data_IF_139994473820
#
_entry.id   IF_139994473820
#
_cell.length_a   1.000
_cell.length_b   1.000
_cell.length_c   1.000
_cell.angle_alpha   90.00
_cell.angle_beta   90.00
_cell.angle_gamma   90.00
#
_symmetry.space_group_name_H-M   'P 1'
#
loop_
_entity.id
_entity.type
_entity.pdbx_description
1 polymer ?
#
# COMPACT_ATOMS: atom_id res chain seq x y z
N UNK A 1 3.84 -4.47 -17.89
CA UNK A 1 4.62 -2.90 -18.22
C UNK A 1 5.28 -3.32 -17.42
N UNK A 2 5.27 -3.06 -15.42
CA UNK A 2 6.58 -2.56 -14.75
C UNK A 2 7.25 -4.10 -15.02
N UNK A 3 6.69 -4.83 -14.53
CA UNK A 3 7.95 -6.19 -14.88
C UNK A 3 8.83 -6.34 -15.66
N UNK A 4 7.86 -6.17 -16.94
CA UNK A 4 9.52 -6.06 -18.05
C UNK A 4 10.22 -4.99 -18.05
N UNK A 5 10.14 -4.05 -17.02
CA UNK A 5 10.99 -2.20 -16.96
C UNK A 5 11.88 -2.88 -15.65
N UNK A 6 11.71 -3.95 -14.54
CA UNK A 6 11.90 -4.14 -13.62
C UNK A 6 11.70 -2.75 -12.53
N UNK A 7 10.25 -2.09 -12.66
CA UNK A 7 10.45 -1.14 -12.20
C UNK A 7 9.26 -1.41 -10.73
N UNK A 8 8.99 -0.11 -9.75
CA UNK A 8 7.73 -0.74 -8.87
C UNK A 8 8.08 -1.09 -8.27
N UNK A 9 7.16 -2.67 -7.83
CA UNK A 9 6.88 -3.59 -6.97
C UNK A 9 8.26 -4.58 -7.40
N UNK A 10 8.54 -4.70 -8.12
CA UNK A 10 9.57 -5.46 -8.99
C UNK A 10 11.19 -4.52 -8.83
N UNK A 11 11.27 -3.86 -8.26
CA UNK A 11 12.43 -2.91 -7.85
C UNK A 11 12.55 -3.31 -6.14
N UNK A 12 11.87 -3.97 -6.05
CA UNK A 12 11.75 -4.43 -4.20
C UNK A 12 12.86 -5.96 -3.94
N UNK A 13 13.01 -6.30 -2.87
CA UNK A 13 13.77 -7.67 -2.37
C UNK A 13 13.02 -8.06 -2.42
N UNK A 14 11.38 -8.37 -2.31
CA UNK A 14 10.26 -9.79 -2.22
C UNK A 14 9.21 -8.69 -2.93
N UNK A 15 8.38 -9.66 -4.21
CA UNK A 15 6.85 -8.91 -4.42
C UNK A 15 6.19 -10.00 -4.23
N UNK A 16 4.83 -10.00 -4.18
CA UNK A 16 3.76 -11.19 -4.96
C UNK A 16 2.61 -10.28 -5.75
N UNK A 17 2.00 -10.82 -6.20
CA UNK A 17 1.05 -9.93 -7.32
C UNK A 17 -0.36 -10.81 -6.36
N UNK A 18 -1.58 -9.93 -6.23
CA UNK A 18 -2.71 -10.85 -5.83
C UNK A 18 -3.42 -10.78 -7.01
N UNK A 19 -4.70 -11.53 -6.98
CA UNK A 19 -5.84 -11.55 -8.25
C UNK A 19 -6.82 -12.42 -7.79
N UNK A 20 -7.66 -12.42 -8.14
CA UNK A 20 -9.26 -13.13 -7.85
C UNK A 20 -8.92 -14.72 -8.95
N UNK A 21 -7.77 -14.78 -9.50
CA UNK A 21 -7.51 -15.99 -10.50
C UNK A 21 -5.87 -16.12 -10.19
N UNK A 22 -5.40 -17.74 -10.56
CA UNK A 22 -4.27 -18.02 -10.96
C UNK A 22 -3.85 -17.51 -12.64
N UNK A 23 -2.75 -16.49 -12.60
CA UNK A 23 -2.20 -15.97 -13.82
C UNK A 23 -0.63 -15.70 -13.83
N UNK A 24 -0.07 -16.52 -14.63
CA UNK A 24 1.17 -16.23 -15.43
C UNK A 24 1.44 -15.18 -15.92
N UNK A 25 2.36 -13.74 -15.12
CA UNK A 25 2.40 -12.36 -15.63
C UNK A 25 3.93 -12.34 -15.83
N UNK A 26 4.74 -12.50 -16.87
CA UNK A 26 5.81 -12.25 -17.10
C UNK A 26 7.15 -13.38 -16.25
N UNK A 27 6.68 -14.35 -15.94
CA UNK A 27 7.42 -15.30 -14.96
C UNK A 27 7.11 -15.16 -13.66
N UNK A 28 6.23 -14.76 -13.20
CA UNK A 28 5.20 -14.64 -11.82
C UNK A 28 4.23 -15.18 -12.08
N UNK A 29 3.90 -16.11 -11.06
CA UNK A 29 2.26 -16.28 -10.27
C UNK A 29 2.01 -15.30 -9.82
N UNK A 30 0.96 -15.24 -9.81
CA UNK A 30 -0.39 -14.22 -9.52
C UNK A 30 -0.98 -15.05 -8.30
N UNK A 31 -0.81 -14.80 -6.74
CA UNK A 31 -1.44 -14.82 -5.78
C UNK A 31 -2.94 -15.46 -5.75
N UNK A 32 -3.60 -16.62 -5.50
CA UNK A 32 -5.26 -16.17 -5.63
C UNK A 32 -5.77 -15.90 -4.61
N UNK A 33 -7.23 -15.37 -4.31
CA UNK A 33 -7.82 -14.33 -3.79
C UNK A 33 -9.07 -14.47 -3.80
N UNK A 34 -9.58 -15.34 -2.57
CA UNK A 34 -10.92 -16.26 -2.80
C UNK A 34 -11.96 -15.22 -2.37
N UNK A 35 -12.39 -14.03 -3.59
CA UNK A 35 -12.85 -12.91 -3.55
C UNK A 35 -13.64 -12.59 -4.47
N UNK A 36 -14.94 -12.22 -4.21
CA UNK A 36 -15.44 -11.47 -5.16
C UNK A 36 -14.81 -9.81 -5.56
N UNK A 37 -14.64 -9.48 -6.99
CA UNK A 37 -13.77 -8.09 -7.02
C UNK A 37 -14.87 -7.26 -7.59
N UNK A 38 -16.78 -7.67 -7.26
CA UNK A 38 -17.47 -6.41 -7.38
C UNK A 38 -18.02 -5.71 -6.14
N UNK A 39 -17.18 -4.71 -6.72
CA UNK A 39 -17.66 -3.25 -5.64
C UNK A 39 -18.74 -2.30 -5.74
N UNK A 40 -19.47 -2.53 -4.53
CA UNK A 40 -20.47 -1.34 -4.51
C UNK A 40 -20.02 0.23 -4.52
N UNK A 41 -20.79 0.27 -5.25
CA UNK A 41 -20.53 2.32 -5.19
C UNK A 41 -21.35 2.87 -4.25
N UNK A 42 -21.15 3.40 -3.30
CA UNK A 42 -22.18 4.24 -2.18
C UNK A 42 -22.54 5.49 -2.89
N UNK A 43 -23.71 5.63 -3.07
CA UNK A 43 -24.54 6.51 -3.89
C UNK A 43 -24.49 7.96 -3.21
N UNK A 44 -24.28 7.91 -2.34
CA UNK A 44 -24.50 8.85 -1.10
C UNK A 44 -23.16 9.44 -1.27
N UNK A 45 -22.17 9.02 -0.37
CA UNK A 45 -20.38 9.40 -0.72
C UNK A 45 -19.59 9.48 -2.10
N UNK A 46 -20.30 8.59 -2.56
CA UNK A 46 -19.90 8.59 -4.01
C UNK A 46 -18.20 7.91 -4.08
N UNK A 47 -18.35 7.19 -3.10
CA UNK A 47 -17.28 6.34 -2.54
C UNK A 47 -17.20 4.75 -2.90
N UNK A 48 -16.09 3.52 -3.67
CA UNK A 48 -15.85 2.81 -3.90
C UNK A 48 -16.16 1.70 -2.67
N UNK A 49 -16.78 0.95 -2.19
CA UNK A 49 -17.17 -0.22 -1.02
C UNK A 49 -15.88 -1.44 -1.42
N UNK A 50 -14.92 -1.08 -0.96
CA UNK A 50 -13.82 -2.73 -1.33
C UNK A 50 -13.11 -3.24 -0.02
N UNK A 51 -13.49 -2.71 1.18
CA UNK A 51 -13.12 -3.48 2.41
C UNK A 51 -12.98 -4.88 2.35
N UNK A 52 -13.99 -5.24 1.95
CA UNK A 52 -14.13 -7.15 2.05
C UNK A 52 -13.06 -7.68 1.02
N UNK A 53 -12.69 -6.63 -0.14
CA UNK A 53 -11.54 -7.09 -1.02
C UNK A 53 -10.02 -7.05 -0.48
N UNK A 54 -10.04 -6.02 -0.28
CA UNK A 54 -8.75 -5.97 0.20
C UNK A 54 -8.59 -6.64 2.05
N UNK A 55 -9.63 -7.02 2.64
CA UNK A 55 -8.81 -7.76 3.89
C UNK A 55 -9.18 -9.04 3.30
N UNK A 56 -9.62 -9.72 2.41
CA UNK A 56 -9.29 -10.60 2.04
C UNK A 56 -7.64 -10.83 1.47
N UNK A 57 -6.89 -9.97 0.65
CA UNK A 57 -6.04 -9.73 0.33
C UNK A 57 -4.95 -9.96 1.72
N UNK A 58 -4.94 -8.67 2.30
CA UNK A 58 -4.32 -8.59 3.47
C UNK A 58 -4.52 -9.91 4.62
N UNK A 59 -5.37 -10.56 4.47
CA UNK A 59 -5.82 -12.03 4.85
C UNK A 59 -4.79 -13.07 4.41
N UNK A 60 -4.66 -12.64 3.12
CA UNK A 60 -3.77 -13.86 2.36
C UNK A 60 -2.69 -13.42 2.63
N UNK A 61 -1.94 -12.12 2.66
CA UNK A 61 -0.41 -11.58 3.06
C UNK A 61 -0.05 -12.11 4.27
N UNK A 62 -1.06 -12.09 5.29
CA UNK A 62 -0.50 -12.34 6.77
C UNK A 62 -0.34 -14.13 6.49
N UNK A 63 -1.27 -14.99 5.82
CA UNK A 63 -1.73 -16.24 6.03
C UNK A 63 0.00 -16.96 5.33
N UNK A 64 0.40 -16.23 4.27
CA UNK A 64 1.41 -16.39 3.42
C UNK A 64 2.99 -15.95 4.20
N UNK A 65 2.63 -15.24 5.30
CA UNK A 65 4.38 -15.13 6.28
C UNK A 65 5.36 -14.79 5.29
N UNK A 66 5.18 -14.50 4.25
CA UNK A 66 6.61 -13.75 3.18
C UNK A 66 6.72 -12.79 4.24
N UNK A 67 6.30 -12.12 4.45
CA UNK A 67 6.22 -10.30 5.02
C UNK A 67 7.39 -10.45 6.10
N UNK A 68 7.45 -11.52 7.04
CA UNK A 68 8.52 -12.12 8.13
C UNK A 68 9.82 -12.06 7.57
N UNK A 69 10.14 -12.15 6.02
CA UNK A 69 11.66 -11.81 5.95
C UNK A 69 12.46 -10.78 5.29
N UNK A 70 11.58 -9.58 5.56
CA UNK A 70 11.59 -7.93 5.07
C UNK A 70 10.84 -7.25 6.16
N UNK A 71 11.89 -6.24 6.54
CA UNK A 71 11.65 -5.18 7.54
C UNK A 71 10.30 -4.11 6.95
N UNK A 72 10.18 -4.03 6.16
CA UNK A 72 8.89 -3.67 5.31
C UNK A 72 8.27 -4.47 4.51
N UNK A 73 6.45 -4.19 4.37
CA UNK A 73 5.87 -4.97 3.87
C UNK A 73 4.88 -3.11 2.89
N UNK A 74 4.58 -3.57 1.82
CA UNK A 74 4.21 -2.01 1.10
C UNK A 74 3.20 -2.84 -0.01
N UNK A 75 1.62 -2.40 -0.04
CA UNK A 75 0.75 -3.10 -0.85
C UNK A 75 0.94 -1.00 -1.28
N UNK A 76 0.84 -1.76 -3.13
CA UNK A 76 1.10 -0.67 -3.76
C UNK A 76 -0.04 -0.52 -4.72
N UNK A 77 -0.58 0.23 -5.16
CA UNK A 77 -2.25 0.13 -6.36
C UNK A 77 -1.46 -0.44 -7.73
N UNK A 78 -1.33 -0.96 -9.08
CA UNK A 78 -1.30 -1.07 -10.01
C UNK A 78 -1.19 0.33 -10.85
N UNK A 79 -1.80 1.43 -10.57
CA UNK A 79 -1.93 2.40 -11.18
C UNK A 79 -1.37 3.50 -10.71
N UNK A 80 -0.61 3.26 -9.36
CA UNK A 80 0.67 3.97 -8.58
C UNK A 80 2.06 4.08 -9.47
N UNK A 81 2.44 4.83 -9.36
CA UNK A 81 4.02 5.18 -10.05
C UNK A 81 4.66 5.00 -8.58
N UNK A 82 5.26 3.74 -8.06
CA UNK A 82 5.65 3.53 -7.08
C UNK A 82 7.73 3.74 -7.18
N UNK A 83 8.12 4.41 -6.52
CA UNK A 83 10.01 4.34 -6.30
C UNK A 83 10.15 3.76 -5.04
N UNK A 84 10.48 2.55 -5.20
CA UNK A 84 10.59 2.26 -3.56
C UNK A 84 12.48 2.40 -3.59
N UNK A 85 13.36 2.33 -4.22
CA UNK A 85 14.56 3.96 -3.45
C UNK A 85 14.54 5.15 -2.71
N UNK A 86 13.38 5.68 -3.11
CA UNK A 86 13.05 6.83 -1.97
C UNK A 86 12.36 6.39 -0.85
N UNK A 87 11.44 5.13 -0.93
CA UNK A 87 10.60 4.82 0.64
C UNK A 87 11.77 4.00 1.44
N UNK A 88 13.49 3.73 0.88
CA UNK A 88 14.18 2.71 1.34
C UNK A 88 14.81 4.20 2.08
N UNK A 89 14.83 5.63 1.61
CA UNK A 89 15.59 6.04 2.06
C UNK A 89 14.84 7.12 3.28
N UNK A 90 13.89 7.19 3.42
CA UNK A 90 12.99 7.20 4.29
C UNK A 90 12.53 6.86 5.65
N UNK A 91 12.82 5.47 5.23
CA UNK A 91 12.43 4.52 6.34
C UNK A 91 14.26 4.23 7.03
N UNK A 92 14.84 4.77 6.65
CA UNK A 92 16.27 4.12 7.13
C UNK A 92 16.67 5.49 8.29
N UNK A 93 16.22 6.62 8.17
CA UNK A 93 15.83 7.21 9.48
C UNK A 93 15.73 6.36 10.44
N UNK A 94 16.64 6.97 11.48
CA UNK A 94 17.15 6.32 12.86
C UNK A 94 15.79 6.00 13.77
N UNK A 95 15.40 7.12 13.42
CA UNK A 95 13.85 7.03 14.49
C UNK A 95 12.56 6.41 14.21
N UNK A 96 12.26 6.61 12.44
CA UNK A 96 12.28 5.61 11.85
C UNK A 96 12.30 3.71 12.33
N UNK A 97 13.41 3.75 12.07
CA UNK A 97 13.73 2.50 12.38
C UNK A 97 13.78 1.74 13.94
N UNK A 98 13.91 2.56 14.70
CA UNK A 98 13.84 2.09 15.98
C UNK A 98 12.68 2.01 16.46
N UNK A 99 12.19 2.76 16.01
CA UNK A 99 10.14 2.47 16.46
C UNK A 99 9.28 1.98 15.48
N UNK A 100 9.84 1.29 14.10
CA UNK A 100 9.52 0.13 13.68
C UNK A 100 9.96 -1.20 13.67
N UNK A 101 10.87 -1.78 14.72
CA UNK A 101 11.15 -2.69 15.03
C UNK A 101 11.02 -3.00 16.59
N UNK A 102 10.58 -2.21 17.61
CA UNK A 102 10.15 -1.80 18.60
C UNK A 102 9.32 -1.76 19.01
N UNK A 103 8.50 -2.15 20.07
CA UNK A 103 7.21 -2.24 20.31
C UNK A 103 5.77 -2.21 19.88
N UNK A 104 5.42 -1.41 19.48
CA UNK A 104 3.81 -1.28 18.90
C UNK A 104 4.00 -1.80 17.22
N UNK A 105 5.43 -1.45 16.78
CA UNK A 105 5.58 -1.28 15.56
C UNK A 105 5.32 -0.05 15.20
N UNK A 106 5.46 0.41 13.79
CA UNK A 106 4.82 1.64 12.60
C UNK A 106 4.10 1.03 11.59
N UNK A 107 2.76 2.25 11.24
CA UNK A 107 2.37 2.03 10.20
C UNK A 107 2.72 3.70 9.47
N UNK A 108 2.69 4.14 8.32
CA UNK A 108 3.06 5.30 7.53
C UNK A 108 2.18 5.77 6.90
N UNK A 109 1.71 7.08 7.52
CA UNK A 109 0.79 7.98 7.02
C UNK A 109 0.90 8.74 5.95
N UNK A 110 0.10 8.38 4.88
CA UNK A 110 0.61 8.83 2.88
C UNK A 110 -0.23 10.32 3.25
N UNK A 111 -1.25 10.49 3.65
CA UNK A 111 -2.08 11.85 3.35
C UNK A 111 -2.15 12.49 4.87
N UNK A 112 -2.68 13.60 4.58
CA UNK A 112 -3.17 14.59 5.81
C UNK A 112 -4.45 14.50 6.12
N UNK A 113 -5.42 13.92 4.87
CA UNK A 113 -6.68 12.87 5.30
C UNK A 113 -6.85 11.60 6.33
N UNK A 114 -5.87 11.32 6.61
CA UNK A 114 -5.45 10.08 6.58
C UNK A 114 -5.00 8.94 5.97
N UNK A 115 -4.52 7.77 5.87
CA UNK A 115 -3.86 6.93 5.36
C UNK A 115 -5.16 6.71 3.68
N UNK A 116 -4.27 6.62 2.67
CA UNK A 116 -5.21 6.42 1.94
C UNK A 116 -4.56 5.80 0.80
N UNK A 117 -5.50 4.39 -0.22
CA UNK A 117 -5.27 3.51 -0.80
C UNK A 117 -3.86 2.95 -1.65
N UNK A 118 -3.64 3.89 -2.44
CA UNK A 118 -2.60 3.76 -3.49
C UNK A 118 -1.35 3.71 -3.13
N UNK A 119 -0.91 3.79 -1.66
CA UNK A 119 0.18 3.05 -0.87
C UNK A 119 -0.04 2.73 0.12
N UNK A 120 0.02 1.70 1.10
CA UNK A 120 0.17 1.28 2.27
C UNK A 120 1.35 0.57 3.01
N UNK A 121 2.10 0.98 4.11
CA UNK A 121 3.21 0.84 4.46
C UNK A 121 3.01 0.54 5.52
N UNK A 122 3.85 -1.03 6.32
CA UNK A 122 3.43 -1.34 7.18
C UNK A 122 5.31 -2.55 7.89
N UNK A 123 5.39 -1.64 9.15
CA UNK A 123 6.60 -2.27 9.80
C UNK A 123 6.38 -4.12 9.66
N UNK A 124 7.40 -4.68 10.00
CA UNK A 124 7.60 -5.95 10.27
C UNK A 124 6.82 -6.43 11.59
N UNK A 125 6.98 -5.59 12.70
CA UNK A 125 6.51 -5.43 14.06
C UNK A 125 4.61 -5.16 13.68
N UNK A 126 4.77 -4.26 12.71
CA UNK A 126 3.21 -3.66 12.74
C UNK A 126 2.59 -5.04 12.34
N UNK A 127 3.15 -5.68 10.70
CA UNK A 127 2.27 -6.79 10.40
C UNK A 127 2.55 -8.34 11.63
N UNK A 128 3.13 -8.04 12.44
CA UNK A 128 3.30 -9.19 13.33
C UNK A 128 2.08 -9.24 14.43
N UNK A 129 1.86 -7.72 14.88
CA UNK A 129 0.74 -7.60 15.55
C UNK A 129 -0.51 -7.47 15.18
N UNK A 130 -0.47 -6.82 13.71
CA UNK A 130 -1.27 -7.55 12.98
C UNK A 130 -2.23 -8.87 12.72
N UNK A 131 -0.91 -9.75 12.28
CA UNK A 131 -1.31 -11.19 12.18
C UNK A 131 -1.47 -11.78 13.70
N UNK A 132 -1.42 -11.64 14.49
CA UNK A 132 -1.92 -11.82 15.80
C UNK A 132 -3.27 -11.48 16.21
N UNK A 133 -3.70 -10.26 16.02
CA UNK A 133 -5.21 -9.89 16.49
C UNK A 133 -5.34 -9.24 15.51
N UNK A 134 -5.58 -9.72 14.13
CA UNK A 134 -6.57 -9.06 13.15
C UNK A 134 -8.16 -9.14 13.30
N UNK A 135 -8.67 -10.41 14.76
CA UNK A 135 -9.71 -10.43 14.71
C UNK A 135 -10.33 -9.24 15.53
N UNK A 136 -9.76 -8.12 16.24
CA UNK A 136 -9.94 -7.47 16.67
C UNK A 136 -10.18 -6.29 15.42
N UNK A 137 -10.04 -6.65 14.08
CA UNK A 137 -10.75 -5.14 13.41
C UNK A 137 -12.19 -5.66 12.81
N UNK A 138 -12.42 -7.08 12.92
CA UNK A 138 -13.95 -7.30 12.59
C UNK A 138 -14.73 -6.49 12.55
N UNK A 139 -14.87 -5.85 14.18
CA UNK A 139 -16.04 -4.77 13.73
C UNK A 139 -15.72 -3.26 12.95
N UNK A 140 -14.19 -2.95 13.10
CA UNK A 140 -13.80 -2.10 12.26
C UNK A 140 -14.41 -2.11 10.60
N UNK A 141 -14.07 -3.36 10.27
CA UNK A 141 -14.57 -3.80 8.73
C UNK A 141 -16.16 -3.57 8.53
N UNK A 142 -16.85 -3.79 9.33
CA UNK A 142 -18.31 -3.62 9.46
C UNK A 142 -18.89 -2.20 9.35
N UNK A 143 -17.84 -1.52 9.76
CA UNK A 143 -17.96 -0.25 9.55
C UNK A 143 -17.55 0.83 9.12
N UNK A 144 -16.80 0.55 8.38
CA UNK A 144 -15.77 0.76 7.08
C UNK A 144 -16.07 0.55 5.73
N UNK A 145 -16.25 1.08 4.68
CA UNK A 145 -16.40 0.26 3.67
C UNK A 145 -15.49 0.66 2.93
N UNK A 146 -14.64 1.54 2.97
CA UNK A 146 -13.40 2.01 2.01
C UNK A 146 -12.32 1.35 2.75
N UNK A 147 -11.01 0.47 2.05
CA UNK A 147 -10.20 -0.38 2.27
C UNK A 147 -8.87 0.52 3.54
N UNK A 148 -8.81 1.85 2.80
CA UNK A 148 -7.83 2.48 3.57
C UNK A 148 -8.01 3.24 5.26
N UNK A 149 -9.40 3.77 5.12
CA UNK A 149 -10.14 3.89 5.96
C UNK A 149 -10.44 2.82 6.98
N UNK A 150 -10.41 1.42 6.46
CA UNK A 150 -10.56 0.27 7.16
C UNK A 150 -9.11 -0.35 8.00
N UNK A 151 -8.13 -0.05 7.13
CA UNK A 151 -6.64 0.04 7.22
C UNK A 151 -6.45 0.59 8.75
N UNK A 152 -6.23 2.18 8.30
CA UNK A 152 -5.99 2.79 9.02
C UNK A 152 -6.54 2.80 10.91
N UNK A 153 -7.62 2.39 10.33
CA UNK A 153 -8.85 2.05 11.96
C UNK A 153 -8.75 0.94 12.90
N UNK A 154 -8.24 -0.11 12.01
CA UNK A 154 -7.49 -1.32 12.57
C UNK A 154 -6.00 -0.84 13.07
N UNK A 155 -5.47 -0.91 12.79
CA UNK A 155 -4.02 0.08 12.82
C UNK A 155 -4.19 0.54 14.16
N UNK A 156 -4.74 1.82 14.36
CA UNK A 156 -4.91 2.04 15.62
C UNK A 156 -5.77 1.08 16.64
N UNK A 157 -7.02 0.42 16.14
CA UNK A 157 -7.73 -0.24 17.65
C UNK A 157 -6.14 -1.34 17.64
N UNK A 158 -4.98 -1.57 17.06
CA UNK A 158 -4.48 -2.37 17.23
C UNK A 158 -3.42 -1.74 18.38
N UNK A 159 -3.20 -0.74 18.25
CA UNK A 159 -1.98 0.29 18.83
C UNK A 159 -1.13 0.14 18.42
N UNK A 160 -1.19 -0.33 17.07
CA UNK A 160 0.24 0.19 16.08
C UNK A 160 0.20 1.82 16.18
N UNK A 161 1.86 1.99 16.46
CA UNK A 161 1.76 3.72 15.98
C UNK A 161 1.95 4.05 14.58
N UNK A 162 1.72 5.17 14.61
CA UNK A 162 1.63 6.06 13.35
C UNK A 162 2.80 7.16 12.89
N UNK A 163 3.28 6.92 11.82
CA UNK A 163 4.25 8.22 11.68
C UNK A 163 3.55 8.79 9.86
N UNK A 164 3.35 10.34 10.48
CA UNK A 164 3.15 10.88 9.68
C UNK A 164 4.42 11.26 8.36
N UNK A 165 4.00 10.73 6.90
CA UNK A 165 5.19 10.78 6.17
C UNK A 165 4.53 12.22 4.91
N UNK A 166 4.98 12.95 5.18
CA UNK A 166 4.23 14.30 3.88
C UNK A 166 4.97 13.93 2.43
N UNK A 167 5.99 13.40 2.11
CA UNK A 167 6.37 12.76 0.83
C UNK A 167 5.72 11.29 0.40
N UNK A 168 5.00 10.32 1.18
CA UNK A 168 4.64 9.05 0.99
C UNK A 168 3.78 9.49 -0.50
N UNK A 169 2.86 9.97 -0.60
CA UNK A 169 2.01 9.74 -1.81
C UNK A 169 1.72 11.48 -2.58
N UNK A 170 1.64 11.39 -3.98
CA UNK A 170 1.61 12.94 -4.58
C UNK A 170 0.01 11.98 -5.28
N UNK A 171 -1.05 12.75 -4.98
CA UNK A 171 -2.50 13.17 -5.34
C UNK A 171 -3.23 13.96 -5.16
N UNK A 172 -4.05 14.05 -5.63
CA UNK A 172 -4.99 15.41 -6.00
C UNK A 172 -5.82 15.46 -4.59
N UNK A 173 -6.20 13.94 -3.98
CA UNK A 173 -6.87 13.53 -2.29
C UNK A 173 -6.33 14.37 -1.53
N UNK A 174 -5.13 14.34 -1.65
CA UNK A 174 -4.06 14.87 -0.53
C UNK A 174 -3.34 16.37 -1.07
N UNK A 175 -3.84 17.05 -2.00
CA UNK A 175 -3.38 18.63 -2.29
C UNK A 175 -2.51 18.31 -2.91
N UNK A 176 -1.66 17.34 -3.24
CA UNK A 176 -0.99 17.72 -4.68
C UNK A 176 -1.78 17.62 -6.01
N UNK A 177 -2.42 19.03 -6.15
CA UNK A 177 -3.21 18.98 -7.70
C UNK A 177 -2.29 18.95 -8.90
N UNK A 178 -0.90 18.83 -8.79
CA UNK A 178 -0.29 18.65 -9.81
C UNK A 178 1.32 17.45 -10.12
N UNK A 179 0.33 16.11 -8.91
CA UNK A 179 0.73 14.93 -9.30
C UNK A 179 0.95 14.41 -10.64
N UNK A 180 0.62 14.59 -11.71
CA UNK A 180 0.85 14.41 -13.25
C UNK A 180 1.95 14.59 -13.34
N UNK A 181 2.28 15.89 -12.92
CA UNK A 181 3.72 16.22 -13.70
C UNK A 181 5.03 15.43 -12.85
N UNK A 182 4.92 14.26 -11.91
CA UNK A 182 5.93 13.44 -11.60
C UNK A 182 7.03 13.93 -11.38
N UNK A 183 7.14 15.34 -10.46
CA UNK A 183 8.09 16.42 -9.98
C UNK A 183 7.80 16.12 -8.19
N UNK A 184 9.45 16.50 -7.91
CA UNK A 184 9.56 16.70 -6.80
C UNK A 184 9.91 15.09 -5.81
N UNK A 185 9.97 14.49 -4.30
CA UNK A 185 10.82 13.39 -4.00
C UNK A 185 9.59 12.54 -2.68
N UNK A 186 8.15 12.26 -4.03
CA UNK A 186 7.41 11.88 -3.55
C UNK A 186 7.34 10.16 -3.98
N UNK A 187 7.57 9.60 -3.00
CA UNK A 187 7.37 7.81 -3.35
C UNK A 187 6.70 7.70 -4.04
N UNK A 188 5.50 7.63 -4.17
CA UNK A 188 4.42 7.27 -5.07
C UNK A 188 3.68 8.95 -5.46
N UNK A 189 2.75 8.49 -6.60
CA UNK A 189 2.28 8.86 -7.69
C UNK A 189 1.13 8.29 -8.05
N UNK A 190 -0.12 9.15 -7.78
CA UNK A 190 -1.17 8.33 -8.44
C UNK A 190 -2.20 9.61 -8.80
N UNK A 191 -3.54 8.69 -9.81
CA UNK A 191 -3.55 7.56 -10.24
C UNK A 191 -2.91 7.77 -11.87
N UNK A 192 -2.41 6.73 -12.92
CA UNK A 192 -2.00 6.53 -14.02
C UNK A 192 -2.27 5.37 -13.84
N UNK A 193 -3.89 5.38 -14.59
CA UNK A 193 -4.38 4.32 -15.38
C UNK A 193 -3.98 4.12 -16.78
N UNK A 194 -3.43 4.82 -17.87
CA UNK A 194 -2.69 4.81 -18.75
C UNK A 194 -1.32 4.16 -18.83
N UNK A 195 -1.00 3.00 -19.59
CA UNK A 195 0.32 2.36 -19.32
C UNK A 195 1.54 3.82 -20.51
N UNK A 196 0.70 4.51 -21.23
CA UNK A 196 1.54 5.19 -21.54
C UNK A 196 1.78 6.45 -19.89
N UNK A 197 1.35 7.03 -19.96
CA UNK A 197 1.28 8.14 -18.59
C UNK A 197 1.95 7.47 -17.55
N UNK A 198 1.81 6.38 -16.96
CA UNK A 198 2.14 5.35 -16.29
C UNK A 198 3.76 5.55 -16.39
N UNK A 199 4.23 4.94 -17.47
CA UNK A 199 5.94 5.26 -18.10
C UNK A 199 6.38 6.61 -18.64
N UNK A 200 5.61 7.64 -19.02
CA UNK A 200 5.87 9.01 -19.03
C UNK A 200 6.50 9.70 -17.04
N UNK A 201 4.87 9.36 -16.62
CA UNK A 201 5.70 9.81 -15.26
C UNK A 201 6.88 9.31 -14.29
N UNK A 202 7.14 7.53 -15.14
CA UNK A 202 8.49 7.04 -14.09
C UNK A 202 9.68 7.45 -15.04
N UNK A 203 9.81 7.75 -16.04
CA UNK A 203 10.12 8.58 -16.55
C UNK A 203 11.13 9.94 -16.40
N UNK A 204 9.83 10.72 -15.81
CA UNK A 204 10.94 12.10 -15.14
C UNK A 204 11.16 12.03 -13.93
N UNK A 205 11.09 11.06 -13.15
CA UNK A 205 11.50 10.85 -11.95
C UNK A 205 12.95 10.28 -12.00
N UNK A 206 13.48 10.10 -13.28
CA UNK A 206 15.11 9.54 -13.31
C UNK A 206 15.02 7.71 -12.81
N UNK A 207 16.45 7.13 -13.25
CA UNK A 207 16.98 6.19 -12.47
C UNK A 207 17.88 6.75 -11.05
N UNK A 208 16.29 6.54 -9.48
CA UNK A 208 16.75 7.00 -8.68
C UNK A 208 17.12 6.12 -7.93
#
# INVERSE_FOLDING_TARGET
>A
MQQKLKKGIFECDGHEIYSDREMHIGGINTVKVDTDLHCKMNKITLTIENTNIFRAVWRKVLDRMVWMDYEWTVKADLDSVFVPNRLLHYVQDPWIQNHAQEGNGLWLNNCWRGLHGPIEVLSRQAMQIYNNRWLQCEAVAEAKPQEDVYLQECMQTLGIWKSDMKHLLAEDHCDHHDFWKCEGNFVAYHPFKEEKKWMECRNNLGDD
#
